data_IF_123725631997
#
_entry.id   IF_123725631997
#
_cell.length_a   1.000
_cell.length_b   1.000
_cell.length_c   1.000
_cell.angle_alpha   90.00
_cell.angle_beta   90.00
_cell.angle_gamma   90.00
#
_symmetry.space_group_name_H-M   'P 1'
#
loop_
_entity.id
_entity.type
_entity.pdbx_description
1 polymer ?
#
# COMPACT_ATOMS: atom_id res chain seq x y z
N UNK A 1 -43.12 -13.50 -9.22
CA UNK A 1 -41.65 -13.95 -8.85
C UNK A 1 -40.17 -13.18 -8.61
N UNK A 2 -40.55 -12.31 -7.54
CA UNK A 2 -39.49 -11.46 -7.44
C UNK A 2 -38.29 -11.92 -7.66
N UNK A 3 -36.87 -11.85 -8.41
CA UNK A 3 -35.66 -12.43 -8.43
C UNK A 3 -34.90 -11.74 -7.40
N UNK A 4 -34.11 -12.02 -7.04
CA UNK A 4 -33.18 -11.80 -5.85
C UNK A 4 -31.81 -11.41 -6.42
N UNK A 5 -31.61 -9.99 -7.07
CA UNK A 5 -30.38 -9.63 -7.47
C UNK A 5 -29.57 -9.53 -5.98
N UNK A 6 -28.42 -10.50 -6.37
CA UNK A 6 -27.27 -10.74 -5.12
C UNK A 6 -26.22 -9.54 -6.06
N UNK A 7 -26.11 -8.16 -4.94
CA UNK A 7 -25.27 -7.25 -5.42
C UNK A 7 -23.98 -7.50 -5.46
N UNK A 8 -23.21 -7.49 -6.56
CA UNK A 8 -21.91 -8.16 -6.58
C UNK A 8 -21.01 -7.16 -5.69
N UNK A 9 -20.12 -8.77 -5.02
CA UNK A 9 -19.39 -7.89 -3.49
C UNK A 9 -17.57 -7.52 -4.95
N UNK A 10 -17.92 -5.86 -5.20
CA UNK A 10 -17.06 -5.28 -5.26
C UNK A 10 -15.38 -5.64 -4.61
N UNK A 11 -15.12 -7.05 -5.32
CA UNK A 11 -13.36 -7.01 -4.56
C UNK A 11 -12.08 -6.42 -4.70
N UNK A 12 -12.43 -5.31 -3.65
CA UNK A 12 -11.19 -4.64 -3.95
C UNK A 12 -10.05 -5.02 -3.32
N UNK A 13 -9.11 -5.66 -4.57
CA UNK A 13 -7.70 -6.25 -4.15
C UNK A 13 -6.70 -5.22 -4.32
N UNK A 14 -6.28 -4.60 -2.85
CA UNK A 14 -5.17 -3.73 -2.46
C UNK A 14 -5.06 -2.98 -3.53
N UNK A 15 -5.74 -1.84 -4.29
CA UNK A 15 -5.31 -1.33 -5.53
C UNK A 15 -4.83 -0.15 -4.54
N UNK A 16 -3.48 0.08 -4.73
CA UNK A 16 -2.28 1.08 -4.83
C UNK A 16 -2.37 1.82 -6.07
N UNK A 17 -3.39 2.18 -6.65
CA UNK A 17 -3.50 3.31 -8.37
C UNK A 17 -4.10 4.34 -8.10
N UNK A 18 -4.25 5.18 -7.50
CA UNK A 18 -4.84 6.92 -7.22
C UNK A 18 -4.72 6.80 -9.21
N UNK A 19 -6.01 6.13 -9.91
CA UNK A 19 -5.98 6.94 -11.25
C UNK A 19 -7.42 8.01 -10.95
N UNK A 20 -7.19 9.29 -11.14
CA UNK A 20 -8.48 10.31 -11.35
C UNK A 20 -8.85 10.28 -12.63
N UNK A 21 -10.22 10.27 -12.43
CA UNK A 21 -10.46 10.21 -14.18
C UNK A 21 -11.47 11.98 -13.72
N UNK A 22 -10.67 12.81 -15.12
CA UNK A 22 -11.65 13.57 -14.92
C UNK A 22 -12.62 13.72 -16.17
N UNK A 23 -13.94 14.06 -15.57
CA UNK A 23 -15.15 13.98 -16.74
C UNK A 23 -15.61 15.68 -16.92
N UNK A 24 -15.33 15.77 -18.36
CA UNK A 24 -15.99 17.05 -18.68
C UNK A 24 -17.65 16.45 -19.20
N UNK A 25 -18.31 17.27 -18.55
CA UNK A 25 -19.68 17.01 -19.22
C UNK A 25 -19.67 17.22 -20.33
N UNK A 26 -20.77 16.57 -21.18
CA UNK A 26 -21.36 16.88 -22.38
C UNK A 26 -21.66 15.51 -23.29
N UNK A 27 -23.08 15.14 -22.71
CA UNK A 27 -23.70 14.64 -23.95
C UNK A 27 -24.99 13.72 -22.77
N UNK A 28 -26.41 14.21 -23.23
CA UNK A 28 -27.25 13.63 -22.60
C UNK A 28 -27.94 12.35 -22.86
N UNK A 29 -27.97 10.77 -22.14
CA UNK A 29 -28.54 9.75 -22.23
C UNK A 29 -28.05 8.61 -21.83
N UNK A 30 -28.86 7.60 -21.02
CA UNK A 30 -28.38 6.54 -21.02
C UNK A 30 -27.61 5.77 -19.65
N UNK A 31 -28.74 4.96 -19.08
CA UNK A 31 -28.35 4.40 -17.90
C UNK A 31 -27.74 5.04 -16.74
N UNK A 32 -27.79 5.24 -15.17
CA UNK A 32 -27.29 5.33 -14.53
C UNK A 32 -25.94 4.59 -13.84
N UNK A 33 -25.14 5.34 -14.62
CA UNK A 33 -23.89 4.40 -13.72
C UNK A 33 -23.62 4.32 -12.72
N UNK A 34 -23.03 3.09 -12.20
CA UNK A 34 -22.55 3.63 -10.28
C UNK A 34 -21.09 4.75 -10.44
N UNK A 35 -22.30 5.64 -9.20
CA UNK A 35 -22.02 6.82 -8.94
C UNK A 35 -20.21 7.28 -9.61
N UNK A 36 -20.99 8.01 -10.49
CA UNK A 36 -20.32 9.55 -11.34
C UNK A 36 -19.61 10.66 -10.16
N UNK A 37 -20.25 10.71 -8.73
CA UNK A 37 -19.52 11.70 -7.93
C UNK A 37 -19.32 11.13 -6.94
N UNK A 38 -17.75 11.44 -6.95
CA UNK A 38 -17.05 11.06 -5.58
C UNK A 38 -17.39 12.39 -4.45
N UNK A 39 -17.31 12.08 -3.10
CA UNK A 39 -17.52 12.74 -2.12
C UNK A 39 -16.47 12.67 -1.08
N UNK A 40 -15.76 13.81 -0.89
CA UNK A 40 -14.68 14.29 -0.40
C UNK A 40 -14.84 14.09 1.15
N UNK A 41 -14.00 12.86 2.01
CA UNK A 41 -14.76 12.72 3.14
C UNK A 41 -12.99 13.21 4.47
N UNK A 42 -12.25 13.21 3.99
CA UNK A 42 -10.83 13.70 4.62
C UNK A 42 -9.83 14.17 4.16
N UNK A 43 -9.20 14.65 4.35
CA UNK A 43 -8.22 16.05 3.51
C UNK A 43 -6.57 15.69 4.03
N UNK A 44 -6.17 14.91 4.92
CA UNK A 44 -5.01 14.73 5.28
C UNK A 44 -4.43 12.79 5.63
N UNK A 45 -4.45 12.21 4.34
CA UNK A 45 -4.06 10.66 4.34
C UNK A 45 -3.60 10.38 3.61
N UNK A 46 -2.43 9.39 3.63
CA UNK A 46 -1.66 8.97 2.65
C UNK A 46 -1.92 7.30 1.54
N UNK A 47 -2.41 6.76 2.33
CA UNK A 47 -2.86 5.30 2.12
C UNK A 47 -4.46 4.93 2.58
N UNK A 48 -4.38 3.97 1.81
CA UNK A 48 -5.83 3.16 2.90
C UNK A 48 -5.28 1.74 1.77
N UNK A 49 -6.22 0.73 3.25
CA UNK A 49 -6.28 -0.83 2.52
C UNK A 49 -7.79 -1.25 2.97
N UNK A 50 -7.86 -2.41 2.57
CA UNK A 50 -9.37 -3.22 2.71
C UNK A 50 -8.85 -4.73 3.42
N UNK A 51 -8.90 -4.99 4.48
CA UNK A 51 -9.23 -6.55 4.73
C UNK A 51 -9.84 -6.51 6.10
N UNK A 52 -10.23 -7.94 6.49
CA UNK A 52 -11.41 -8.37 7.23
C UNK A 52 -12.60 -7.28 7.09
N UNK A 53 -12.73 -7.30 6.31
CA UNK A 53 -14.60 -6.62 6.20
C UNK A 53 -14.19 -5.15 6.89
N UNK A 54 -13.24 -4.56 6.58
CA UNK A 54 -12.61 -3.16 6.99
C UNK A 54 -11.56 -2.34 6.33
N UNK A 55 -12.34 -1.56 5.77
CA UNK A 55 -11.20 -0.17 5.71
C UNK A 55 -10.42 0.50 6.52
N UNK A 56 -9.35 0.34 6.32
CA UNK A 56 -8.08 1.14 7.34
C UNK A 56 -7.49 2.56 6.28
N UNK A 57 -7.05 3.47 6.86
CA UNK A 57 -6.61 4.93 6.44
C UNK A 57 -5.69 4.97 7.33
N UNK A 58 -4.22 5.33 6.97
CA UNK A 58 -3.69 6.24 7.73
C UNK A 58 -2.88 7.40 7.34
N UNK A 59 -2.43 8.50 7.93
CA UNK A 59 -1.92 9.31 8.02
C UNK A 59 -0.76 10.49 8.88
N UNK A 60 -0.85 11.73 8.69
CA UNK A 60 -0.02 12.28 9.66
C UNK A 60 -0.64 12.60 11.06
N UNK A 61 0.85 12.63 11.51
CA UNK A 61 0.61 12.46 13.53
C UNK A 61 0.01 11.40 13.80
N UNK A 62 0.01 10.17 13.21
CA UNK A 62 -0.26 8.74 13.97
C UNK A 62 -1.76 8.67 13.64
N UNK A 63 -2.64 9.38 12.59
CA UNK A 63 -4.02 9.15 12.34
C UNK A 63 -3.95 7.83 11.66
N UNK A 64 -5.41 6.92 12.04
CA UNK A 64 -5.62 5.80 11.79
C UNK A 64 -7.04 6.30 11.74
N UNK A 65 -7.83 5.87 10.54
CA UNK A 65 -9.11 5.72 10.48
C UNK A 65 -9.81 4.34 10.04
N UNK A 66 -10.73 4.04 10.03
CA UNK A 66 -11.68 2.85 9.99
C UNK A 66 -12.63 3.13 9.63
N UNK A 67 -13.66 2.10 8.89
CA UNK A 67 -15.18 1.98 8.25
C UNK A 67 -14.99 0.69 7.53
N UNK A 68 -16.45 0.37 8.04
CA UNK A 68 -17.03 -0.94 7.11
C UNK A 68 -17.76 -0.81 5.84
N UNK A 69 -17.83 0.51 5.64
CA UNK A 69 -18.92 0.69 4.60
C UNK A 69 -18.80 2.10 3.72
N UNK A 70 -17.10 2.31 4.02
CA UNK A 70 -16.04 3.30 3.36
C UNK A 70 -16.92 4.98 3.35
N UNK A 71 -17.65 4.96 3.61
CA UNK A 71 -18.78 6.05 4.22
C UNK A 71 -18.28 6.73 5.50
N UNK A 72 -19.01 5.97 6.40
CA UNK A 72 -18.85 6.25 7.92
C UNK A 72 -17.36 5.62 8.75
N UNK A 73 -16.24 6.91 8.79
CA UNK A 73 -14.88 6.39 9.75
C UNK A 73 -15.13 7.32 10.81
N UNK A 74 -13.77 6.20 11.10
CA UNK A 74 -13.83 5.91 13.11
C UNK A 74 -12.85 6.31 13.04
N UNK A 75 -12.15 7.45 14.07
CA UNK A 75 -10.76 7.74 14.71
C UNK A 75 -10.37 6.85 15.37
N UNK A 76 -9.24 6.16 15.47
CA UNK A 76 -8.66 4.61 16.27
C UNK A 76 -6.94 5.40 16.97
N UNK A 77 -7.26 5.17 17.92
CA UNK A 77 -5.83 5.64 19.02
C UNK A 77 -4.81 4.59 18.04
N UNK A 78 -3.80 5.19 17.97
CA UNK A 78 -2.44 4.31 16.82
C UNK A 78 -1.06 3.92 17.92
N UNK A 79 -1.39 4.71 19.65
CA UNK A 79 -0.47 4.57 20.70
C UNK A 79 1.09 5.70 19.56
N UNK A 80 0.73 6.06 18.77
CA UNK A 80 2.40 7.15 18.47
C UNK A 80 1.56 8.28 17.68
N UNK A 81 2.62 9.48 17.70
CA UNK A 81 2.43 11.00 16.79
C UNK A 81 3.33 10.67 15.80
N UNK A 82 3.93 9.41 15.35
CA UNK A 82 4.71 9.54 14.34
C UNK A 82 3.93 9.46 12.71
N UNK A 83 4.48 9.98 11.56
CA UNK A 83 3.85 9.97 10.44
C UNK A 83 3.58 8.70 9.93
N UNK A 84 2.23 8.08 9.83
CA UNK A 84 2.21 6.94 9.03
C UNK A 84 1.86 7.17 7.52
N UNK A 85 2.92 6.28 7.14
CA UNK A 85 2.90 6.37 5.52
C UNK A 85 2.19 5.16 4.97
N UNK A 86 2.67 4.02 4.98
CA UNK A 86 2.24 2.65 4.39
C UNK A 86 0.89 2.15 5.32
N UNK A 87 0.11 1.29 4.51
CA UNK A 87 -0.59 0.43 5.75
C UNK A 87 -0.84 -0.91 4.67
N UNK A 88 -1.06 -2.06 5.00
CA UNK A 88 -1.33 -3.32 4.32
C UNK A 88 -2.19 -4.36 4.91
N UNK A 89 -2.96 -4.88 4.82
CA UNK A 89 -3.50 -6.45 5.23
C UNK A 89 -3.20 -7.94 4.94
N UNK A 90 -2.62 -8.59 5.40
CA UNK A 90 -2.44 -9.97 4.95
C UNK A 90 -1.88 -10.66 5.92
N UNK A 91 -2.37 -12.09 5.61
CA UNK A 91 -2.57 -13.44 6.78
C UNK A 91 -2.90 -12.58 8.36
N UNK A 92 -4.22 -12.10 7.98
CA UNK A 92 -4.71 -12.03 9.10
C UNK A 92 -4.81 -10.70 9.80
N UNK A 93 -3.60 -10.11 9.28
CA UNK A 93 -3.32 -9.27 10.51
C UNK A 93 -3.03 -7.90 9.12
N UNK A 94 -3.19 -6.50 10.02
CA UNK A 94 -2.75 -4.90 9.39
C UNK A 94 -2.08 -4.72 9.68
N UNK A 95 -0.79 -3.95 9.03
CA UNK A 95 0.70 -4.06 9.31
C UNK A 95 0.34 -2.41 8.48
N UNK A 96 0.55 -1.29 9.68
CA UNK A 96 0.97 0.11 9.12
C UNK A 96 2.26 0.34 9.29
N UNK A 97 3.15 1.13 8.82
CA UNK A 97 4.66 1.92 8.88
C UNK A 97 4.71 2.74 8.79
N UNK A 98 5.95 3.64 8.68
CA UNK A 98 6.04 5.12 9.38
C UNK A 98 7.18 5.28 9.56
N UNK A 99 7.59 6.88 9.85
CA UNK A 99 8.32 7.51 10.15
C UNK A 99 9.49 7.25 11.37
N UNK A 100 10.42 7.34 11.09
CA UNK A 100 11.54 7.03 12.46
C UNK A 100 11.04 5.28 12.87
N UNK A 101 11.38 4.41 12.00
CA UNK A 101 10.87 2.85 11.23
C UNK A 101 9.45 2.32 12.35
N UNK A 102 8.68 3.43 12.68
CA UNK A 102 7.26 3.17 13.39
C UNK A 102 7.12 1.97 12.33
N UNK A 103 6.06 0.56 12.76
CA UNK A 103 5.79 -0.48 12.91
C UNK A 103 4.12 -0.12 13.78
N UNK A 104 3.33 -0.18 13.12
CA UNK A 104 1.75 -0.84 13.92
C UNK A 104 1.19 -2.42 13.23
N UNK A 105 0.71 -2.80 14.50
CA UNK A 105 -0.11 -4.17 13.87
C UNK A 105 -1.46 -4.56 14.49
N UNK A 106 -2.40 -4.63 13.60
CA UNK A 106 -3.99 -4.81 14.42
C UNK A 106 -4.23 -6.42 13.50
N UNK A 107 -5.19 -6.69 15.07
CA UNK A 107 -5.82 -8.46 13.88
C UNK A 107 -7.24 -7.59 13.51
N UNK A 108 -7.81 -6.57 14.41
CA UNK A 108 -9.50 -6.32 13.75
C UNK A 108 -9.39 -4.77 13.45
N UNK A 109 -8.16 -3.96 13.42
CA UNK A 109 -8.08 -2.40 12.79
C UNK A 109 -8.31 -1.22 13.97
N UNK A 110 -8.78 -1.84 15.02
CA UNK A 110 -9.31 -0.84 15.62
C UNK A 110 -8.43 -0.41 17.48
N UNK A 111 -7.83 -2.09 17.84
CA UNK A 111 -6.63 -2.04 18.57
C UNK A 111 -5.36 -2.00 17.82
N UNK A 112 -4.58 -1.07 17.88
CA UNK A 112 -3.09 -0.97 17.30
C UNK A 112 -1.98 -1.20 18.73
N UNK A 113 -0.83 -1.90 18.24
CA UNK A 113 0.13 -2.49 18.97
C UNK A 113 1.55 -1.76 18.30
N UNK A 114 2.05 -1.01 18.86
CA UNK A 114 3.75 -0.62 18.41
C UNK A 114 4.54 -1.63 18.74
N UNK A 115 5.08 -1.74 17.41
CA UNK A 115 5.88 -3.41 17.27
C UNK A 115 7.65 -2.39 17.07
N UNK A 116 8.54 -3.20 17.83
CA UNK A 116 9.75 -2.82 16.91
C UNK A 116 10.52 -3.30 16.06
N UNK A 117 11.00 -2.49 14.85
CA UNK A 117 11.26 -2.34 13.98
C UNK A 117 12.98 -2.54 13.80
N UNK A 118 13.91 -2.76 14.66
CA UNK A 118 14.92 -2.80 14.40
C UNK A 118 15.77 -1.30 13.65
N UNK A 119 14.75 -0.50 13.44
CA UNK A 119 15.70 0.71 12.60
C UNK A 119 15.31 1.50 12.79
N UNK A 120 15.29 3.31 12.81
CA UNK A 120 15.09 4.36 12.88
C UNK A 120 14.59 5.24 11.82
N UNK A 121 14.93 4.03 10.70
CA UNK A 121 14.91 5.17 8.77
C UNK A 121 13.59 4.79 8.88
N UNK A 122 12.76 6.32 8.45
CA UNK A 122 11.26 6.12 8.07
C UNK A 122 11.01 4.79 6.66
N UNK A 123 9.58 3.78 7.28
CA UNK A 123 9.26 2.93 6.35
C UNK A 123 7.99 3.87 5.65
N UNK A 124 8.28 3.21 4.10
CA UNK A 124 7.35 4.40 3.09
C UNK A 124 6.16 3.30 3.12
N UNK A 125 6.59 2.11 2.06
CA UNK A 125 5.88 1.22 1.97
C UNK A 125 5.62 -0.14 2.55
N UNK A 126 4.13 -0.83 2.60
CA UNK A 126 4.38 -2.10 3.25
C UNK A 126 3.66 -3.10 2.18
N UNK A 127 3.92 -4.10 2.23
CA UNK A 127 3.36 -5.30 1.27
C UNK A 127 3.51 -6.98 2.32
N UNK A 128 1.75 -7.56 1.98
CA UNK A 128 2.11 -9.37 2.43
C UNK A 128 1.83 -10.09 0.94
N UNK A 129 2.68 -10.93 0.94
CA UNK A 129 2.83 -11.59 0.07
C UNK A 129 3.43 -12.99 0.24
N UNK A 130 3.27 -14.34 -0.26
CA UNK A 130 4.26 -15.43 -0.09
C UNK A 130 4.33 -15.55 1.96
N UNK A 131 2.88 -15.63 2.22
CA UNK A 131 3.32 -15.76 4.22
C UNK A 131 4.12 -14.47 4.88
N UNK A 132 4.56 -13.36 4.25
CA UNK A 132 5.11 -12.22 4.92
C UNK A 132 5.03 -11.13 4.40
N UNK A 133 5.22 -10.22 5.73
CA UNK A 133 5.04 -8.92 5.31
C UNK A 133 6.47 -8.45 4.72
N UNK A 134 6.54 -7.78 4.16
CA UNK A 134 7.73 -6.83 3.32
C UNK A 134 7.27 -5.20 3.79
N UNK A 135 8.44 -4.23 4.21
CA UNK A 135 8.22 -3.04 4.23
C UNK A 135 9.78 -2.40 3.74
N UNK A 136 9.48 -1.32 2.60
CA UNK A 136 10.19 -0.47 2.60
C UNK A 136 10.08 0.92 2.75
N UNK A 137 12.25 1.56 2.63
CA UNK A 137 11.88 2.89 3.33
C UNK A 137 13.20 3.57 2.60
N UNK A 138 13.59 4.87 3.48
CA UNK A 138 14.81 5.63 3.31
C UNK A 138 16.33 4.41 3.19
N UNK A 139 16.80 4.91 2.37
CA UNK A 139 18.46 4.89 2.70
C UNK A 139 18.49 2.79 1.94
N UNK A 140 17.26 2.65 0.98
CA UNK A 140 17.38 1.02 1.00
C UNK A 140 16.57 -0.08 2.13
N UNK A 141 16.49 1.18 2.84
CA UNK A 141 16.02 -0.10 3.87
C UNK A 141 14.96 -0.95 3.70
N UNK A 142 14.72 -2.30 3.94
CA UNK A 142 14.00 -3.37 3.67
C UNK A 142 13.93 -4.51 5.02
N UNK A 143 12.48 -4.94 5.70
CA UNK A 143 12.27 -5.12 6.60
C UNK A 143 11.06 -6.31 6.20
N UNK A 144 11.82 -7.40 6.66
CA UNK A 144 10.85 -8.60 6.68
C UNK A 144 10.15 -9.05 7.81
N UNK A 145 8.62 -9.70 7.75
CA UNK A 145 8.04 -10.47 9.15
C UNK A 145 7.08 -11.45 8.67
N UNK A 146 7.13 -12.58 9.04
CA UNK A 146 6.17 -13.41 8.93
C UNK A 146 4.95 -13.30 9.71
N UNK A 147 5.06 -12.91 10.89
CA UNK A 147 4.32 -12.49 11.56
C UNK A 147 3.27 -11.35 12.09
N UNK A 148 3.98 -10.21 11.51
CA UNK A 148 3.92 -9.00 12.22
C UNK A 148 4.59 -8.26 13.17
N UNK A 149 5.02 -8.98 14.07
CA UNK A 149 5.92 -8.77 15.60
C UNK A 149 6.95 -9.20 14.95
N UNK A 150 7.76 -9.78 14.64
CA UNK A 150 9.48 -10.15 14.51
C UNK A 150 9.58 -9.46 13.72
N UNK A 151 10.42 -8.33 13.40
CA UNK A 151 11.14 -7.98 11.78
C UNK A 151 12.62 -7.96 11.90
N UNK A 152 12.83 -8.13 10.53
CA UNK A 152 14.38 -8.65 10.83
C UNK A 152 14.54 -7.54 9.21
N UNK A 153 15.83 -7.17 9.74
CA UNK A 153 16.63 -5.46 8.35
C UNK A 153 17.08 -7.03 8.00
N UNK A 154 17.11 -6.81 6.40
CA UNK A 154 17.43 -7.42 5.22
C UNK A 154 18.52 -6.69 4.89
N UNK A 155 19.61 -7.56 4.31
CA UNK A 155 20.88 -6.31 3.42
C UNK A 155 20.37 -5.87 2.47
N UNK A 156 21.14 -4.87 2.36
CA UNK A 156 20.88 -3.82 1.54
C UNK A 156 20.99 -4.24 0.11
N UNK A 157 20.48 -4.29 -0.50
CA UNK A 157 20.74 -4.43 -2.16
C UNK A 157 21.01 -3.14 -2.54
N UNK A 158 20.52 -2.05 -2.24
CA UNK A 158 20.41 -0.75 -2.62
C UNK A 158 20.91 0.49 -1.62
N UNK A 159 21.13 1.55 -2.06
CA UNK A 159 21.29 2.41 -0.80
C UNK A 159 19.97 3.81 -0.90
N UNK A 160 19.26 3.57 -2.67
CA UNK A 160 18.13 3.98 -2.77
C UNK A 160 17.01 4.35 -1.91
N UNK A 161 16.09 5.16 -1.50
CA UNK A 161 15.07 5.15 -1.19
C UNK A 161 14.20 4.89 -1.66
N UNK A 162 13.12 3.55 -1.16
CA UNK A 162 12.30 2.83 -1.71
C UNK A 162 11.05 3.30 -1.24
N UNK A 163 10.54 3.76 -2.55
CA UNK A 163 8.46 3.96 -1.98
C UNK A 163 7.60 3.12 -2.16
N UNK A 164 7.66 2.17 -2.98
CA UNK A 164 6.62 1.15 -2.97
C UNK A 164 7.43 -0.05 -3.01
N UNK A 165 6.27 -1.25 -2.80
CA UNK A 165 6.28 -2.28 -3.20
C UNK A 165 5.41 -3.18 -2.73
N UNK A 166 5.13 -4.01 -3.82
CA UNK A 166 4.33 -5.06 -4.17
C UNK A 166 4.28 -6.68 -3.87
N UNK A 167 3.26 -7.36 -3.89
CA UNK A 167 3.57 -9.23 -4.41
C UNK A 167 2.48 -9.20 -5.86
N UNK A 168 3.20 -10.12 -6.75
CA UNK A 168 2.45 -10.67 -7.67
C UNK A 168 3.33 -11.74 -8.28
N UNK A 169 2.80 -12.79 -8.85
CA UNK A 169 3.42 -13.71 -9.24
C UNK A 169 4.39 -14.31 -9.18
N UNK A 170 4.14 -14.49 -7.93
CA UNK A 170 5.17 -15.19 -6.91
C UNK A 170 6.77 -14.90 -6.09
N UNK A 171 6.22 -13.41 -6.63
CA UNK A 171 8.15 -12.20 -6.69
C UNK A 171 7.31 -10.93 -6.10
N UNK A 172 7.89 -10.55 -4.99
CA UNK A 172 8.15 -9.33 -4.50
C UNK A 172 8.58 -8.01 -5.71
N UNK A 173 8.43 -6.96 -6.00
CA UNK A 173 9.16 -5.60 -6.56
C UNK A 173 8.85 -4.49 -5.50
N UNK A 174 9.93 -3.77 -5.29
CA UNK A 174 10.39 -2.67 -4.71
C UNK A 174 10.62 -1.23 -5.77
N UNK A 175 10.16 -0.23 -5.52
CA UNK A 175 10.84 0.57 -6.76
C UNK A 175 11.17 2.26 -5.36
N UNK A 176 12.02 2.86 -6.26
CA UNK A 176 12.16 4.07 -5.37
C UNK A 176 12.81 5.36 -6.22
N UNK A 177 13.78 5.83 -5.87
CA UNK A 177 14.51 6.96 -5.90
C UNK A 177 15.25 6.44 -6.99
N UNK A 178 16.00 7.75 -8.65
CA UNK A 178 16.93 7.41 -9.11
C UNK A 178 16.31 6.08 -9.90
N UNK A 179 15.08 5.86 -10.46
CA UNK A 179 15.05 4.96 -11.45
C UNK A 179 14.93 3.18 -10.44
N UNK A 180 14.97 3.17 -9.15
CA UNK A 180 15.13 1.78 -8.31
C UNK A 180 13.63 0.74 -8.68
N UNK A 181 14.52 -0.41 -9.67
CA UNK A 181 13.79 -1.57 -9.11
C UNK A 181 14.50 -2.75 -8.27
N UNK A 182 14.05 -3.04 -7.89
CA UNK A 182 15.15 -4.36 -7.18
C UNK A 182 13.36 -5.26 -7.06
N UNK A 183 14.10 -6.72 -7.44
CA UNK A 183 12.90 -7.92 -7.47
C UNK A 183 13.14 -9.18 -6.51
N UNK A 184 12.48 -9.63 -5.80
CA UNK A 184 12.95 -10.57 -5.11
C UNK A 184 11.70 -12.11 -4.84
N UNK A 185 12.62 -12.93 -4.80
CA UNK A 185 10.83 -14.40 -5.11
C UNK A 185 10.82 -14.58 -3.34
N UNK A 186 11.48 -14.05 -2.44
CA UNK A 186 11.17 -14.11 -1.02
C UNK A 186 10.98 -13.00 0.12
N UNK A 187 11.26 -12.26 -0.46
CA UNK A 187 11.57 -10.86 -0.05
C UNK A 187 13.05 -11.00 1.08
N UNK A 188 14.12 -11.79 0.63
CA UNK A 188 15.48 -11.59 1.45
C UNK A 188 16.21 -11.69 0.73
N UNK A 189 16.61 -11.90 -0.34
CA UNK A 189 16.96 -12.31 -1.46
C UNK A 189 16.93 -11.01 -2.64
N UNK A 190 17.51 -9.87 -2.77
CA UNK A 190 17.02 -8.96 -3.49
C UNK A 190 17.64 -8.32 -4.65
N UNK A 191 17.17 -8.84 -6.13
CA UNK A 191 17.98 -8.16 -7.18
C UNK A 191 17.68 -6.83 -7.63
N UNK A 192 18.77 -5.72 -8.29
CA UNK A 192 18.16 -4.35 -8.59
C UNK A 192 18.38 -4.79 -10.21
N UNK A 193 17.36 -4.60 -10.96
CA UNK A 193 16.50 -4.26 -12.51
C UNK A 193 17.34 -3.13 -13.06
N UNK A 194 17.44 -2.97 -14.44
CA UNK A 194 17.56 -2.23 -14.90
C UNK A 194 16.45 -1.31 -15.62
N UNK A 195 15.70 -0.32 -14.79
CA UNK A 195 14.65 0.20 -15.03
C UNK A 195 14.64 1.22 -16.70
N UNK A 196 15.31 1.55 -16.84
CA UNK A 196 15.93 2.20 -18.05
C UNK A 196 15.66 3.94 -17.82
N UNK A 197 15.40 4.29 -16.76
CA UNK A 197 15.09 6.11 -16.27
C UNK A 197 15.63 6.12 -15.33
N UNK A 198 15.76 7.61 -15.43
CA UNK A 198 16.53 7.69 -14.03
C UNK A 198 15.07 8.92 -13.02
N UNK A 199 14.40 8.85 -13.13
CA UNK A 199 12.99 9.76 -12.47
C UNK A 199 12.82 8.68 -11.40
N UNK A 200 12.00 9.40 -10.36
CA UNK A 200 11.81 8.48 -9.34
C UNK A 200 10.60 7.75 -9.15
N UNK A 201 10.56 6.49 -9.00
CA UNK A 201 9.44 5.31 -9.21
C UNK A 201 8.49 5.48 -7.57
N UNK A 202 7.49 5.84 -7.52
CA UNK A 202 6.47 6.41 -6.67
C UNK A 202 5.71 5.03 -6.25
N UNK A 203 5.02 4.62 -7.16
CA UNK A 203 4.11 3.15 -6.84
C UNK A 203 4.18 2.15 -7.88
N UNK A 204 4.33 0.70 -7.01
CA UNK A 204 3.83 -0.06 -8.02
C UNK A 204 3.02 -1.25 -7.72
N UNK A 205 2.33 -1.85 -8.60
CA UNK A 205 1.06 -2.61 -8.66
C UNK A 205 1.29 -3.81 -9.70
N UNK A 206 0.24 -4.93 -9.18
CA UNK A 206 0.19 -6.46 -10.23
C UNK A 206 -0.63 -6.40 -10.54
N UNK A 207 -0.95 -6.45 -11.94
CA UNK A 207 -2.16 -7.10 -12.13
C UNK A 207 -2.20 -7.27 -13.69
N UNK A 208 -3.31 -8.25 -14.38
CA UNK A 208 -3.19 -8.49 -15.60
C UNK A 208 -2.26 -9.26 -15.89
N UNK A 209 -1.10 -9.82 -15.24
CA UNK A 209 -0.06 -10.90 -15.64
C UNK A 209 0.93 -10.11 -15.38
N UNK A 210 1.35 -9.43 -15.20
CA UNK A 210 2.29 -8.19 -15.20
C UNK A 210 2.37 -6.83 -13.56
N UNK A 211 3.64 -6.66 -14.00
CA UNK A 211 3.75 -5.34 -12.59
C UNK A 211 3.39 -3.80 -14.04
N UNK A 212 3.29 -3.36 -13.03
CA UNK A 212 3.19 -1.72 -13.48
C UNK A 212 3.60 -1.02 -12.32
N UNK A 213 4.54 -0.26 -12.90
CA UNK A 213 5.48 1.14 -11.96
C UNK A 213 5.04 2.01 -12.59
N UNK A 214 4.58 3.41 -11.44
CA UNK A 214 4.20 4.85 -12.15
C UNK A 214 5.44 5.90 -11.17
N UNK A 215 5.66 6.73 -11.46
CA UNK A 215 6.44 7.71 -11.08
C UNK A 215 6.59 9.28 -11.67
N UNK A 216 7.21 10.02 -10.76
CA UNK A 216 7.44 11.55 -11.66
C UNK A 216 7.60 11.93 -13.32
N UNK A 217 7.60 12.81 -13.66
CA UNK A 217 7.06 13.29 -14.97
C UNK A 217 6.55 12.30 -15.63
N UNK A 218 5.75 11.79 -15.61
CA UNK A 218 4.06 10.92 -15.92
C UNK A 218 4.53 9.59 -16.65
N UNK A 219 6.36 8.81 -15.81
CA UNK A 219 6.54 7.34 -16.12
C UNK A 219 5.67 7.14 -15.82
N UNK A 220 5.71 5.71 -16.46
CA UNK A 220 5.37 4.51 -16.28
C UNK A 220 6.26 3.13 -17.11
N UNK A 221 6.65 2.50 -16.14
CA UNK A 221 6.74 1.20 -16.89
C UNK A 221 6.39 -0.13 -16.90
N UNK A 222 6.50 -1.03 -17.08
CA UNK A 222 5.68 -2.13 -17.23
C UNK A 222 6.84 -3.38 -17.40
N UNK A 223 6.42 -4.84 -16.38
CA UNK A 223 6.97 -5.71 -16.63
C UNK A 223 7.14 -6.47 -18.04
N UNK A 224 8.11 -7.11 -18.38
CA UNK A 224 8.12 -8.05 -19.39
C UNK A 224 6.90 -9.00 -19.50
#
# INVERSE_FOLDING_TARGET
>A
MKSFLNPLKLLLLGLNVFLAAYSNSGGSGGSAALGTTWTLRSASLHTVTYGNGRFVAVGGSGTILTSSDGVTWTVRSSGTTAWLSGVTYGGGLFVAVGEGGTILTSSDGAMWVVQNSGTENALIGVTYGNGRFVAVGDEGTILTSSDGVTWRVQNLATVSTLYGVTYGNGRFVAVGYGGAILTSPDGVTWTEQTSGTTDWLEGVTYGNGFFVAVGRSGTILTSP
#
